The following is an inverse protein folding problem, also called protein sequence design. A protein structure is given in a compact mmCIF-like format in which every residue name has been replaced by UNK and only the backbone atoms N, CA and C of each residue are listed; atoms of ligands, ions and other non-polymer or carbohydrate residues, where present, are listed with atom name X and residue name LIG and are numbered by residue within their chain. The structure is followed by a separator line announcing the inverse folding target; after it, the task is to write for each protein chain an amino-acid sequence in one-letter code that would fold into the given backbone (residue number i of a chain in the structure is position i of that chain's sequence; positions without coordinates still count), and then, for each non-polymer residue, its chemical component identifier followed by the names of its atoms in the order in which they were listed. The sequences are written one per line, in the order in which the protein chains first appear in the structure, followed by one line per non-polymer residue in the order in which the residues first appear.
data_IF_308625131135
#
_entry.id   IF_308625131135
#
_cell.length_a   1.000
_cell.length_b   1.000
_cell.length_c   1.000
_cell.angle_alpha   90.00
_cell.angle_beta   90.00
_cell.angle_gamma   90.00
#
_symmetry.space_group_name_H-M   'P 1'
#
loop_
_entity.id
_entity.type
_entity.pdbx_description
1 polymer ?
#
# COMPACT_ATOMS: atom_id res chain seq x y z
N UNK A 1 3.42 22.08 1.34
CA UNK A 1 2.09 20.38 1.30
C UNK A 1 2.72 19.93 0.69
N UNK A 2 3.30 20.03 -0.54
CA UNK A 2 3.99 19.24 -1.96
C UNK A 2 4.49 17.61 -1.25
N UNK A 3 5.76 17.99 -0.21
CA UNK A 3 6.61 17.01 0.18
C UNK A 3 5.34 15.97 1.15
N UNK A 4 4.20 16.79 1.47
CA UNK A 4 3.81 15.54 2.25
C UNK A 4 2.45 14.79 1.57
N UNK A 5 2.25 15.88 0.35
CA UNK A 5 1.44 15.18 -0.75
C UNK A 5 2.41 13.59 -1.45
N UNK A 6 3.38 13.77 -1.99
CA UNK A 6 4.55 13.33 -2.54
C UNK A 6 4.92 12.68 -1.83
N UNK A 7 4.83 12.29 -0.76
CA UNK A 7 5.21 11.22 0.60
C UNK A 7 4.23 10.52 0.29
N UNK A 8 2.81 10.50 0.46
CA UNK A 8 1.05 10.01 0.78
C UNK A 8 1.42 8.96 -0.66
N UNK A 9 1.46 9.99 -2.13
CA UNK A 9 1.75 8.91 -3.26
C UNK A 9 2.65 7.81 -3.62
N UNK A 10 3.68 8.53 -2.91
CA UNK A 10 5.05 7.35 -2.73
C UNK A 10 4.76 6.20 -1.98
N UNK A 11 4.16 6.37 -1.24
CA UNK A 11 3.73 5.33 0.03
C UNK A 11 2.38 4.21 -0.52
N UNK A 12 1.44 5.09 -1.18
CA UNK A 12 0.28 4.19 -2.03
C UNK A 12 1.06 3.48 -3.52
N UNK A 13 2.07 3.97 -3.99
CA UNK A 13 3.00 3.41 -5.13
C UNK A 13 3.56 2.32 -4.34
N UNK A 14 4.24 2.33 -3.04
CA UNK A 14 5.42 1.20 -2.85
C UNK A 14 4.28 0.71 -2.64
N UNK A 15 3.19 0.03 -1.65
CA UNK A 15 2.66 -0.70 -1.26
C UNK A 15 2.03 -1.58 -2.43
N UNK A 16 1.46 -0.26 -3.65
CA UNK A 16 0.69 -1.59 -4.55
C UNK A 16 2.25 -2.48 -5.61
N UNK A 17 2.95 -1.98 -5.49
CA UNK A 17 4.28 -2.71 -5.63
C UNK A 17 4.66 -3.73 -4.60
N UNK A 18 4.67 -3.57 -3.46
CA UNK A 18 4.53 -4.58 -2.34
C UNK A 18 3.42 -6.16 -2.73
N UNK A 19 1.70 -5.47 -3.07
CA UNK A 19 1.12 -6.16 -3.54
C UNK A 19 1.30 -7.18 -4.73
N UNK A 20 1.90 -6.29 -5.31
CA UNK A 20 2.07 -7.54 -6.49
C UNK A 20 3.09 -8.37 -6.17
N UNK A 21 4.23 -8.22 -5.69
CA UNK A 21 5.61 -8.77 -5.55
C UNK A 21 4.77 -9.50 -4.30
N UNK A 22 3.97 -9.17 -3.25
CA UNK A 22 3.46 -10.97 -2.17
C UNK A 22 2.11 -11.39 -3.19
N UNK A 23 2.05 -11.25 -4.32
CA UNK A 23 1.44 -11.55 -5.12
C UNK A 23 1.75 -13.26 -5.93
N UNK A 24 3.15 -12.81 -5.88
CA UNK A 24 3.80 -13.94 -6.68
C UNK A 24 4.23 -14.48 -5.21
N UNK A 25 4.94 -14.06 -4.31
CA UNK A 25 5.91 -14.70 -3.37
C UNK A 25 5.16 -14.26 -1.54
N UNK A 26 3.65 -14.95 -1.56
CA UNK A 26 3.05 -14.07 -0.22
C UNK A 26 4.06 -14.56 1.08
N UNK A 27 5.07 -15.32 1.07
CA UNK A 27 5.87 -15.45 2.47
C UNK A 27 6.84 -14.18 2.82
N UNK A 28 7.24 -13.32 1.10
CA UNK A 28 8.06 -12.69 1.62
C UNK A 28 7.71 -10.84 1.88
N UNK A 29 6.56 -11.29 2.15
CA UNK A 29 5.69 -9.63 2.68
C UNK A 29 5.14 -10.40 3.75
N UNK A 30 4.43 -11.54 3.70
CA UNK A 30 3.40 -12.04 5.14
C UNK A 30 4.35 -13.21 5.99
N UNK A 31 5.44 -12.81 5.60
CA UNK A 31 7.06 -13.44 6.65
C UNK A 31 6.99 -13.14 8.53
N UNK A 32 6.22 -12.06 8.94
CA UNK A 32 5.23 -12.44 10.01
C UNK A 32 4.55 -12.66 10.54
N UNK A 33 3.58 -13.62 9.59
CA UNK A 33 2.73 -14.39 9.69
C UNK A 33 2.26 -15.57 9.69
N UNK A 34 1.50 -16.36 11.22
CA UNK A 34 1.35 -17.80 10.42
C UNK A 34 1.14 -18.93 9.42
N UNK A 35 0.34 -17.58 8.71
CA UNK A 35 -0.62 -17.96 7.13
C UNK A 35 -0.62 -17.14 6.58
N UNK A 36 0.15 -17.44 5.09
CA UNK A 36 0.53 -16.67 4.25
C UNK A 36 -0.26 -17.16 3.47
N UNK A 37 -1.38 -16.21 2.99
CA UNK A 37 -2.15 -16.12 1.98
C UNK A 37 -2.53 -14.76 0.96
N UNK A 38 -2.21 -15.30 -0.30
CA UNK A 38 -2.28 -13.95 -1.46
C UNK A 38 -3.23 -13.35 -1.09
N UNK A 39 -4.94 -13.66 -0.38
CA UNK A 39 -5.68 -12.84 -0.04
C UNK A 39 -5.49 -11.88 0.56
N UNK A 40 -4.51 -12.12 1.89
CA UNK A 40 -4.11 -11.30 2.86
C UNK A 40 -3.01 -10.46 1.97
N UNK A 41 -2.48 -10.57 1.16
CA UNK A 41 -1.86 -9.87 0.55
C UNK A 41 -2.31 -8.64 -0.05
N UNK A 42 -3.68 -8.78 -0.82
CA UNK A 42 -4.51 -8.00 -1.36
C UNK A 42 -4.79 -7.30 -0.33
N UNK A 43 -5.35 -7.86 0.94
CA UNK A 43 -6.15 -7.12 1.93
C UNK A 43 -5.63 -5.86 2.71
N UNK A 44 -4.35 -6.80 2.97
CA UNK A 44 -2.94 -5.48 4.04
C UNK A 44 -2.68 -4.26 2.87
N UNK A 45 -1.52 -4.86 1.84
CA UNK A 45 -1.06 -4.03 1.08
C UNK A 45 -1.90 -3.20 0.13
N UNK A 46 -3.29 -3.88 -0.45
CA UNK A 46 -4.18 -3.08 -0.96
C UNK A 46 -4.90 -1.79 -0.25
N UNK A 47 -5.41 -2.58 1.15
CA UNK A 47 -6.06 -1.66 2.23
C UNK A 47 -5.11 0.27 2.53
N UNK A 48 -3.81 -0.72 2.50
CA UNK A 48 -2.60 0.63 2.77
C UNK A 48 -2.27 1.62 1.15
N UNK A 49 -2.63 0.38 0.26
CA UNK A 49 -2.35 1.45 -0.67
C UNK A 49 -3.23 2.80 -1.13
N UNK A 50 -4.77 2.47 -1.03
CA UNK A 50 -6.21 2.75 -0.80
C UNK A 50 -6.85 3.69 -0.13
N UNK A 51 -5.99 3.46 1.37
CA UNK A 51 -6.06 4.56 2.02
C UNK A 51 -4.78 5.86 1.69
N UNK A 52 -3.70 5.11 1.72
CA UNK A 52 -2.79 6.58 1.54
C UNK A 52 -3.17 7.26 0.35
N UNK A 53 -3.63 6.56 -1.05
CA UNK A 53 -4.44 7.00 -2.06
C UNK A 53 -5.32 8.40 -1.67
N UNK A 54 -6.63 7.85 -0.93
CA UNK A 54 -7.27 8.94 -0.68
C UNK A 54 -6.84 10.11 0.02
N UNK A 55 -5.53 9.79 1.01
CA UNK A 55 -5.13 10.50 1.96
C UNK A 55 -4.52 11.77 0.87
N UNK A 56 -4.12 11.16 0.02
CA UNK A 56 -3.49 11.98 -1.40
C UNK A 56 -4.31 13.08 -1.91
N UNK A 57 -5.52 12.44 -2.13
CA UNK A 57 -6.52 13.22 -2.81
C UNK A 57 -7.22 13.94 -2.13
N UNK A 58 -7.13 14.22 -0.96
CA UNK A 58 -7.95 14.46 0.23
C UNK A 58 -6.60 15.80 0.44
N UNK A 59 -5.21 15.56 0.42
CA UNK A 59 -4.29 16.81 0.64
C UNK A 59 -4.74 17.61 -0.84
N UNK A 60 -4.42 17.26 -1.54
CA UNK A 60 -4.20 17.75 -2.94
C UNK A 60 -5.78 18.28 -3.31
N UNK A 61 -7.08 18.13 -3.01
CA UNK A 61 -8.03 18.67 -2.98
C UNK A 61 -8.09 19.98 -2.05
N UNK A 62 -7.25 20.47 -0.73
CA UNK A 62 -7.68 21.83 -0.19
C UNK A 62 -6.80 21.97 -0.17
N UNK A 63 -5.46 22.16 -0.67
CA UNK A 63 -4.07 22.70 -0.99
C UNK A 63 -4.78 23.40 -2.69
#
# INVERSE_FOLDING_TARGET
MDNVCLFFLLMSLASLMFMVAGLFKPWLLLWWEDVQNRRKVIKVYGSVALLSYVVYLSLLLVN
#
